data_IF_382262911347
#
_entry.id   IF_382262911347
#
_cell.length_a   1.000
_cell.length_b   1.000
_cell.length_c   1.000
_cell.angle_alpha   90.00
_cell.angle_beta   90.00
_cell.angle_gamma   90.00
#
_symmetry.space_group_name_H-M   'P 1'
#
loop_
_entity.id
_entity.type
_entity.pdbx_description
1 polymer ?
#
# COMPACT_ATOMS: atom_id res chain seq x y z
N UNK A 1 -19.23 -9.24 5.69
CA UNK A 1 -19.89 -8.44 7.11
C UNK A 1 -19.06 -6.78 6.57
N UNK A 2 -19.71 -5.65 6.64
CA UNK A 2 -19.33 -4.11 6.22
C UNK A 2 -19.01 -3.35 7.48
N UNK A 3 -17.37 -3.15 7.23
CA UNK A 3 -16.22 -2.90 8.24
C UNK A 3 -16.70 -1.29 8.45
N UNK A 4 -16.59 -0.64 9.66
CA UNK A 4 -16.53 0.91 9.78
C UNK A 4 -15.05 1.44 8.45
N UNK A 5 -14.20 0.47 8.55
CA UNK A 5 -12.53 1.02 7.96
C UNK A 5 -12.87 0.48 6.30
N UNK A 6 -14.20 0.28 5.93
CA UNK A 6 -13.58 0.28 4.15
C UNK A 6 -14.03 1.02 3.55
N UNK A 7 -14.77 2.16 4.29
CA UNK A 7 -14.34 3.53 3.04
C UNK A 7 -12.70 4.06 3.25
N UNK A 8 -12.50 4.14 4.54
CA UNK A 8 -10.76 4.78 4.68
C UNK A 8 -9.75 3.60 4.05
N UNK A 9 -9.96 2.42 4.26
CA UNK A 9 -9.48 1.95 3.25
C UNK A 9 -9.76 1.61 1.64
N UNK A 10 -10.59 1.89 1.11
CA UNK A 10 -10.99 2.53 -0.53
C UNK A 10 -10.21 3.51 -0.73
N UNK A 11 -9.94 4.66 0.25
CA UNK A 11 -9.65 6.15 0.35
C UNK A 11 -7.74 5.66 0.03
N UNK A 12 -7.35 5.14 1.00
CA UNK A 12 -5.81 5.06 0.75
C UNK A 12 -5.52 4.01 -0.08
N UNK A 13 -6.26 3.01 -0.51
CA UNK A 13 -5.75 2.04 -1.69
C UNK A 13 -6.03 2.42 -2.87
N UNK A 14 -6.64 3.90 -3.26
CA UNK A 14 -6.79 4.48 -4.30
C UNK A 14 -5.70 5.70 -4.28
N UNK A 15 -5.12 6.06 -3.13
CA UNK A 15 -4.00 7.03 -2.86
C UNK A 15 -2.78 6.02 -3.39
N UNK A 16 -2.68 5.27 -2.65
CA UNK A 16 -1.53 3.97 -3.26
C UNK A 16 -1.53 3.92 -4.96
N UNK A 17 -2.30 3.46 -5.25
CA UNK A 17 -2.90 3.66 -6.84
C UNK A 17 -1.91 4.44 -7.73
N UNK A 18 -2.32 5.50 -6.95
CA UNK A 18 -2.23 6.85 -7.53
C UNK A 18 -0.91 7.13 -7.48
N UNK A 19 0.04 7.24 -6.81
CA UNK A 19 1.43 7.04 -6.39
C UNK A 19 2.18 5.91 -6.78
N UNK A 20 1.99 5.01 -7.27
CA UNK A 20 2.71 3.64 -7.76
C UNK A 20 2.44 4.33 -9.09
N UNK A 21 0.83 4.70 -9.39
CA UNK A 21 1.36 5.68 -11.15
C UNK A 21 2.30 6.48 -11.15
N UNK A 22 1.88 7.97 -10.40
CA UNK A 22 2.83 8.68 -10.56
C UNK A 22 4.50 8.39 -10.50
N UNK A 23 4.86 7.12 -9.59
CA UNK A 23 6.37 6.63 -9.55
C UNK A 23 6.84 6.41 -10.94
N UNK A 24 5.81 5.38 -11.50
CA UNK A 24 5.95 4.82 -12.70
C UNK A 24 6.39 5.63 -13.71
N UNK A 25 5.31 7.05 -13.69
CA UNK A 25 5.58 8.31 -14.76
C UNK A 25 7.22 8.82 -14.37
N UNK A 26 7.91 9.17 -13.30
CA UNK A 26 8.78 9.75 -12.52
C UNK A 26 9.84 8.57 -13.17
N UNK A 27 10.12 7.41 -13.10
CA UNK A 27 11.41 6.72 -13.04
C UNK A 27 11.45 6.51 -14.93
N UNK A 28 10.04 6.35 -15.48
CA UNK A 28 10.23 6.61 -16.80
C UNK A 28 11.09 7.84 -17.42
N UNK A 29 10.84 9.20 -17.08
CA UNK A 29 11.37 10.22 -17.05
C UNK A 29 12.76 10.19 -16.72
N UNK A 30 13.06 9.53 -15.41
CA UNK A 30 14.44 9.01 -15.36
C UNK A 30 15.40 8.52 -16.26
N UNK A 31 14.64 7.30 -16.65
CA UNK A 31 15.02 6.75 -17.58
C UNK A 31 15.44 7.33 -19.55
N UNK A 32 14.92 8.03 -19.53
CA UNK A 32 14.79 9.21 -21.08
C UNK A 32 15.91 9.70 -20.70
N UNK A 33 16.25 10.52 -19.31
CA UNK A 33 16.97 11.46 -19.29
C UNK A 33 18.65 10.91 -19.38
N UNK A 34 18.57 9.83 -19.03
CA UNK A 34 19.45 8.42 -19.08
C UNK A 34 19.90 8.31 -20.24
N UNK A 35 18.76 7.83 -21.25
CA UNK A 35 19.29 7.17 -22.52
C UNK A 35 19.66 8.64 -23.43
N UNK A 36 19.25 10.27 -22.87
CA UNK A 36 19.43 11.12 -24.04
C UNK A 36 20.81 11.85 -23.42
N UNK A 37 21.66 11.52 -22.19
CA UNK A 37 23.10 11.45 -21.85
C UNK A 37 23.30 10.85 -22.05
N UNK A 38 23.32 9.76 -22.27
CA UNK A 38 24.46 8.54 -23.39
C UNK A 38 24.31 8.79 -24.42
N UNK A 39 23.78 9.35 -24.73
CA UNK A 39 23.07 9.41 -26.77
C UNK A 39 24.02 10.85 -26.88
N UNK A 40 24.15 11.89 -26.26
CA UNK A 40 25.06 12.92 -26.22
C UNK A 40 26.41 12.92 -26.08
N UNK A 41 26.97 11.77 -25.18
CA UNK A 41 28.26 11.16 -24.76
C UNK A 41 28.79 10.73 -26.37
N UNK A 42 27.82 9.80 -26.74
CA UNK A 42 28.13 8.83 -27.63
C UNK A 42 28.20 9.46 -28.85
N UNK A 43 27.36 10.95 -29.46
CA UNK A 43 27.84 11.53 -30.25
C UNK A 43 28.86 12.75 -30.32
N UNK A 44 29.25 13.29 -28.53
CA UNK A 44 30.65 13.88 -28.65
C UNK A 44 31.91 12.89 -28.81
N UNK A 45 31.68 11.42 -28.44
CA UNK A 45 32.76 10.83 -28.69
C UNK A 45 33.28 10.39 -30.38
N UNK A 46 31.73 10.58 -31.20
CA UNK A 46 32.37 10.57 -32.34
C UNK A 46 32.65 11.20 -32.85
N UNK A 47 31.99 12.62 -32.62
CA UNK A 47 33.19 13.77 -32.89
C UNK A 47 34.22 14.17 -32.66
N UNK A 48 34.75 13.88 -31.78
CA UNK A 48 35.88 13.92 -31.02
C UNK A 48 36.92 13.01 -32.02
N UNK A 49 36.36 11.53 -32.48
CA UNK A 49 37.22 10.92 -33.37
C UNK A 49 37.37 11.56 -34.50
N UNK A 50 36.38 12.04 -35.41
CA UNK A 50 36.34 12.89 -36.42
C UNK A 50 37.38 13.65 -36.38
N UNK A 51 37.05 14.58 -35.47
CA UNK A 51 38.32 15.86 -35.52
C UNK A 51 39.45 15.72 -35.25
N UNK A 52 39.77 14.84 -34.21
CA UNK A 52 41.34 14.13 -34.33
C UNK A 52 41.97 13.90 -35.57
N UNK A 53 41.51 13.69 -36.52
CA UNK A 53 41.86 13.87 -38.28
C UNK A 53 41.92 15.26 -38.96
N UNK A 54 40.83 15.99 -38.79
CA UNK A 54 40.91 17.25 -39.39
C UNK A 54 41.55 18.59 -38.44
N UNK A 55 42.31 19.31 -38.35
CA UNK A 55 42.73 20.31 -37.78
C UNK A 55 42.40 21.64 -38.13
N UNK A 56 41.84 21.85 -39.12
CA UNK A 56 41.52 23.13 -39.82
C UNK A 56 39.82 23.20 -38.95
N UNK A 57 39.44 22.67 -38.29
CA UNK A 57 38.38 23.72 -37.38
C UNK A 57 38.26 23.86 -35.91
N UNK A 58 37.70 25.35 -35.86
CA UNK A 58 38.09 25.66 -34.33
C UNK A 58 36.83 25.49 -33.76
N UNK A 59 36.58 23.93 -32.88
CA UNK A 59 35.72 23.45 -31.92
C UNK A 59 34.58 24.38 -30.70
N UNK A 60 34.72 25.24 -30.67
CA UNK A 60 35.17 26.06 -29.55
C UNK A 60 33.35 26.64 -29.34
N UNK A 61 33.05 26.76 -30.21
CA UNK A 61 31.06 27.11 -29.93
C UNK A 61 30.28 26.00 -30.07
N UNK A 62 30.95 24.49 -30.56
CA UNK A 62 29.92 23.39 -30.57
C UNK A 62 30.33 22.93 -29.34
N UNK A 63 31.67 22.79 -28.72
CA UNK A 63 31.72 21.90 -27.33
C UNK A 63 31.25 23.13 -25.96
N UNK A 64 31.12 24.09 -26.31
CA UNK A 64 30.61 25.45 -25.42
C UNK A 64 28.85 24.70 -25.64
N UNK A 65 27.87 24.17 -26.66
CA UNK A 65 27.00 24.22 -26.57
C UNK A 65 26.99 22.68 -26.38
N UNK A 66 27.50 21.82 -26.51
CA UNK A 66 27.47 20.51 -25.88
C UNK A 66 27.58 20.22 -24.18
N UNK A 67 28.43 20.79 -23.76
CA UNK A 67 28.55 20.89 -22.19
C UNK A 67 27.31 21.90 -21.88
N UNK A 68 26.77 23.23 -22.18
CA UNK A 68 25.53 23.32 -22.04
C UNK A 68 24.26 22.45 -22.12
N UNK A 69 24.23 21.72 -23.28
CA UNK A 69 23.15 20.76 -23.23
C UNK A 69 23.58 19.68 -21.95
N UNK A 70 24.90 19.10 -22.09
CA UNK A 70 25.29 17.52 -20.94
C UNK A 70 24.67 18.19 -19.39
N UNK A 71 25.03 19.66 -19.16
CA UNK A 71 24.51 20.37 -17.73
C UNK A 71 22.75 20.06 -17.35
N UNK A 72 22.47 20.73 -18.85
CA UNK A 72 21.06 20.39 -18.32
C UNK A 72 20.08 19.61 -18.45
N UNK A 73 20.83 18.22 -19.00
CA UNK A 73 20.74 16.65 -18.83
C UNK A 73 20.85 16.75 -17.39
N UNK A 74 22.03 16.92 -17.10
CA UNK A 74 22.23 16.25 -15.55
C UNK A 74 21.38 16.99 -14.40
N UNK A 75 21.00 18.16 -14.79
CA UNK A 75 19.81 18.84 -13.76
C UNK A 75 18.69 18.66 -13.71
N UNK A 76 18.39 17.96 -14.93
CA UNK A 76 17.13 17.66 -15.21
C UNK A 76 17.27 16.24 -14.41
N UNK A 77 18.40 15.35 -14.87
CA UNK A 77 17.67 13.95 -14.15
C UNK A 77 18.42 14.24 -12.83
N UNK A 78 19.20 15.25 -12.19
CA UNK A 78 18.90 15.73 -10.36
C UNK A 78 17.81 15.62 -9.58
N UNK A 79 17.02 16.31 -10.59
CA UNK A 79 15.22 16.97 -10.01
C UNK A 79 14.53 15.58 -10.24
N UNK A 80 14.66 15.00 -11.43
CA UNK A 80 13.77 13.86 -11.27
C UNK A 80 13.72 12.85 -10.78
N UNK A 81 15.07 12.83 -10.24
CA UNK A 81 15.70 11.64 -9.42
C UNK A 81 14.73 12.03 -7.82
N UNK A 82 15.36 13.11 -7.41
CA UNK A 82 15.33 13.44 -6.22
C UNK A 82 13.83 13.46 -6.27
N UNK A 83 12.78 14.07 -7.13
CA UNK A 83 11.32 14.14 -6.97
C UNK A 83 10.96 12.44 -7.14
N UNK A 84 11.78 11.37 -7.54
CA UNK A 84 11.18 9.93 -7.44
C UNK A 84 11.44 9.31 -6.12
N UNK A 85 12.38 9.78 -5.57
CA UNK A 85 13.35 9.39 -3.62
C UNK A 85 12.11 9.85 -3.24
N UNK A 86 11.62 11.53 -3.20
CA UNK A 86 10.29 11.50 -2.26
C UNK A 86 9.03 10.97 -2.26
N UNK A 87 8.73 10.90 -3.98
CA UNK A 87 7.74 9.58 -4.00
C UNK A 87 7.69 8.29 -3.27
N UNK A 88 9.07 7.60 -3.21
CA UNK A 88 9.17 6.68 -3.05
C UNK A 88 8.80 6.43 -1.56
N UNK A 89 9.69 7.42 -0.61
CA UNK A 89 9.15 7.49 0.85
C UNK A 89 8.00 7.67 0.91
N UNK A 90 6.80 8.75 0.45
CA UNK A 90 5.74 9.03 0.14
C UNK A 90 4.91 7.58 0.16
N UNK A 91 5.16 6.82 -0.80
CA UNK A 91 4.61 5.47 -0.87
C UNK A 91 5.19 4.63 0.15
N UNK A 92 6.10 4.49 0.83
CA UNK A 92 6.28 3.64 1.79
C UNK A 92 5.44 4.19 3.29
N UNK A 93 5.69 5.22 3.54
CA UNK A 93 4.64 6.09 4.42
C UNK A 93 2.98 5.50 4.15
N UNK A 94 2.43 5.63 2.77
CA UNK A 94 0.92 5.56 2.39
C UNK A 94 0.96 4.09 2.21
N UNK A 95 2.09 3.19 2.21
CA UNK A 95 1.52 1.50 2.29
C UNK A 95 1.44 1.05 3.86
N UNK A 96 2.68 1.47 4.25
CA UNK A 96 2.64 0.86 6.02
C UNK A 96 1.06 1.66 6.76
N UNK A 97 0.49 3.02 6.26
CA UNK A 97 -0.79 3.33 7.04
C UNK A 97 -1.56 2.22 6.73
N UNK A 98 -2.21 2.07 4.99
CA UNK A 98 -2.90 1.31 4.59
C UNK A 98 -2.63 -0.23 5.10
N UNK A 99 -1.28 -0.57 5.74
CA UNK A 99 -1.37 -1.99 6.33
C UNK A 99 -1.72 -2.08 8.00
N UNK A 100 -1.37 -1.02 8.43
CA UNK A 100 -1.76 -0.96 9.94
C UNK A 100 -3.65 -0.76 9.64
N UNK A 101 -4.43 0.17 8.73
CA UNK A 101 -5.95 0.12 8.54
C UNK A 101 -5.96 -1.56 7.91
N UNK A 102 -5.56 -2.11 7.46
CA UNK A 102 -5.89 -3.62 7.05
C UNK A 102 -5.71 -4.21 8.10
N UNK A 103 -5.38 -4.59 8.71
CA UNK A 103 -4.78 -4.99 10.39
C UNK A 103 -6.13 -4.84 11.45
N UNK A 104 -6.42 -3.11 11.32
CA UNK A 104 -7.16 -2.63 12.73
C UNK A 104 -8.95 -3.30 11.92
N UNK A 105 -9.44 -3.40 10.78
CA UNK A 105 -10.24 -4.07 9.74
C UNK A 105 -10.34 -5.78 10.16
N UNK A 106 -9.43 -6.04 10.30
CA UNK A 106 -9.22 -7.42 10.10
C UNK A 106 -9.34 -8.05 11.62
N UNK A 107 -8.74 -7.38 12.73
CA UNK A 107 -9.36 -7.32 14.19
C UNK A 107 -10.30 -7.38 14.60
N UNK A 108 -11.32 -6.37 13.64
CA UNK A 108 -12.74 -5.84 14.13
C UNK A 108 -13.08 -7.30 13.49
N UNK A 109 -13.29 -7.86 12.55
CA UNK A 109 -13.82 -8.91 12.03
C UNK A 109 -13.92 -10.13 12.66
N UNK A 110 -12.33 -10.66 13.25
CA UNK A 110 -12.57 -11.48 14.25
C UNK A 110 -12.96 -11.15 15.49
N UNK A 111 -13.36 -10.04 16.08
CA UNK A 111 -13.61 -9.93 17.78
C UNK A 111 -15.38 -10.22 16.70
N UNK A 112 -16.00 -9.24 16.21
CA UNK A 112 -17.04 -9.49 15.93
C UNK A 112 -17.66 -10.91 15.60
N UNK A 113 -17.01 -11.65 14.74
CA UNK A 113 -16.85 -13.08 14.35
C UNK A 113 -17.15 -14.02 16.43
N UNK A 114 -16.32 -13.58 16.52
CA UNK A 114 -16.40 -14.01 18.29
C UNK A 114 -17.07 -13.64 19.02
N UNK A 115 -17.59 -12.56 18.94
CA UNK A 115 -18.79 -12.07 19.99
C UNK A 115 -20.40 -12.72 19.01
N UNK A 116 -20.42 -12.88 18.11
CA UNK A 116 -21.57 -13.43 17.07
C UNK A 116 -21.75 -14.97 17.94
N UNK A 117 -20.02 -15.40 17.54
CA UNK A 117 -19.99 -17.33 18.33
C UNK A 117 -20.54 -16.90 19.96
N UNK A 118 -20.39 -16.32 20.48
CA UNK A 118 -20.73 -16.17 22.07
C UNK A 118 -22.11 -16.03 22.14
N UNK A 119 -22.50 -14.87 21.62
CA UNK A 119 -23.81 -14.87 21.74
C UNK A 119 -24.58 -16.28 21.29
N UNK A 120 -24.65 -16.53 20.45
CA UNK A 120 -25.32 -17.97 19.84
C UNK A 120 -25.00 -18.77 20.79
N UNK A 121 -23.78 -19.28 21.43
CA UNK A 121 -23.89 -20.28 22.59
C UNK A 121 -24.39 -19.74 23.95
N UNK A 122 -24.68 -18.77 23.86
CA UNK A 122 -25.38 -18.14 25.28
C UNK A 122 -26.88 -18.00 25.07
N UNK A 123 -27.25 -18.04 23.96
CA UNK A 123 -28.98 -18.52 23.82
C UNK A 123 -29.18 -19.76 23.84
N UNK A 124 -27.83 -21.07 23.73
CA UNK A 124 -28.12 -22.28 23.44
C UNK A 124 -27.89 -22.78 24.68
N UNK A 125 -27.08 -22.22 26.00
CA UNK A 125 -27.26 -21.99 27.24
C UNK A 125 -28.09 -22.11 28.13
N UNK A 126 -29.00 -20.60 27.44
CA UNK A 126 -29.90 -20.22 28.39
C UNK A 126 -31.52 -21.14 27.71
N UNK A 127 -31.58 -21.56 27.00
CA UNK A 127 -32.26 -22.70 26.70
C UNK A 127 -32.23 -23.62 27.24
N UNK A 128 -30.98 -24.02 27.49
CA UNK A 128 -30.60 -25.56 27.91
C UNK A 128 -30.55 -25.44 29.59
N UNK A 129 -30.30 -24.68 30.10
CA UNK A 129 -30.50 -24.28 31.52
C UNK A 129 -32.21 -23.61 31.80
N UNK A 130 -32.67 -23.05 31.12
CA UNK A 130 -34.27 -23.56 31.57
C UNK A 130 -35.46 -23.90 31.23
N UNK A 131 -34.49 -25.45 30.18
CA UNK A 131 -35.04 -26.50 30.23
C UNK A 131 -34.98 -27.35 31.41
N UNK A 132 -33.90 -27.50 31.80
CA UNK A 132 -33.02 -28.44 33.48
C UNK A 132 -34.05 -27.64 34.53
N UNK A 133 -34.44 -26.65 34.33
CA UNK A 133 -34.63 -25.94 35.81
C UNK A 133 -36.13 -26.35 35.69
N UNK A 134 -36.89 -26.36 34.43
CA UNK A 134 -38.32 -27.34 34.22
C UNK A 134 -38.24 -28.02 34.79
N UNK A 135 -37.29 -28.96 34.76
CA UNK A 135 -37.55 -30.52 35.00
C UNK A 135 -37.45 -30.56 36.31
N UNK A 136 -36.02 -29.81 36.51
CA UNK A 136 -35.85 -30.24 38.44
C UNK A 136 -37.23 -29.42 38.89
N UNK A 137 -37.93 -28.46 38.57
CA UNK A 137 -39.12 -27.92 39.25
C UNK A 137 -40.21 -29.32 39.35
N UNK A 138 -40.52 -29.79 38.34
CA UNK A 138 -41.70 -30.91 38.23
C UNK A 138 -41.16 -31.89 38.86
N UNK A 139 -39.90 -32.33 38.74
CA UNK A 139 -39.82 -33.51 39.79
C UNK A 139 -39.45 -33.54 41.03
N UNK A 140 -39.46 -32.19 41.81
CA UNK A 140 -39.15 -31.85 43.03
C UNK A 140 -41.17 -31.90 43.17
N UNK A 141 -42.24 -31.45 42.22
CA UNK A 141 -43.46 -31.06 42.37
C UNK A 141 -43.45 -32.68 42.68
N UNK A 142 -43.59 -33.91 42.02
CA UNK A 142 -44.09 -35.41 41.79
C UNK A 142 -43.48 -35.66 43.45
N UNK A 143 -41.91 -35.92 43.84
CA UNK A 143 -41.71 -35.99 44.74
C UNK A 143 -42.79 -35.24 46.02
N UNK A 144 -42.91 -34.18 46.06
CA UNK A 144 -43.48 -33.66 47.02
C UNK A 144 -44.90 -34.18 47.03
N UNK A 145 -45.77 -34.45 46.33
CA UNK A 145 -46.98 -35.07 46.02
C UNK A 145 -47.30 -36.47 46.63
N UNK A 146 -46.11 -37.18 46.03
CA UNK A 146 -45.83 -38.64 46.60
C UNK A 146 -45.84 -39.12 47.70
N UNK A 147 -45.42 -38.13 48.97
CA UNK A 147 -45.21 -37.90 50.38
C UNK A 147 -46.54 -37.38 50.89
N UNK A 148 -47.39 -36.86 50.49
CA UNK A 148 -48.69 -36.31 50.74
C UNK A 148 -49.89 -37.23 50.84
N UNK A 149 -49.17 -38.55 49.85
CA UNK A 149 -50.34 -39.80 50.02
C UNK A 149 -50.06 -40.93 51.04
N UNK A 150 -49.50 -40.62 52.10
CA UNK A 150 -49.31 -41.72 53.18
C UNK A 150 -49.82 -40.98 54.30
#
# INVERSE_FOLDING_TARGET
MKTPYDTALRARQREVDDLRTTIGGAARKVAEAEALAQALSDTVAREKRIAAGDLVFSPVAYLARTRAEARQLNETRCTVTAELDALRQRAIESYGSLRALEGAAQQFRESAERDAATAEQASVDDFAGARFARALHQARQARAQSQDVR
#
